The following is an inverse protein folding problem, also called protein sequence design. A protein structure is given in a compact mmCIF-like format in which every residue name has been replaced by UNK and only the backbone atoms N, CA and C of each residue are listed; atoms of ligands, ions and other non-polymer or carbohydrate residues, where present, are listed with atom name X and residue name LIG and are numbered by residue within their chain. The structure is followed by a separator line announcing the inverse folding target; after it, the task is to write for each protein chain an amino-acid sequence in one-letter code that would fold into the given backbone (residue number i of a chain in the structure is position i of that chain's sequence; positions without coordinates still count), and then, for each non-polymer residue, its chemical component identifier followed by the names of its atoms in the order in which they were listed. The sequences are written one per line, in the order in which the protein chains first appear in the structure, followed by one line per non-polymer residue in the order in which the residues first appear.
data_IF_726781049692
#
_entry.id   IF_726781049692
#
_cell.length_a   1.000
_cell.length_b   1.000
_cell.length_c   1.000
_cell.angle_alpha   90.00
_cell.angle_beta   90.00
_cell.angle_gamma   90.00
#
_symmetry.space_group_name_H-M   'P 1'
#
loop_
_entity.id
_entity.type
_entity.pdbx_description
1 polymer ?
#
# COMPACT_ATOMS: atom_id res chain seq x y z
N UNK A 1 -4.63 0.21 -38.29
CA UNK A 1 -4.23 0.10 -37.79
C UNK A 1 -3.73 -0.47 -36.36
N UNK A 2 -3.34 -0.40 -36.47
CA UNK A 2 -3.05 -0.26 -35.54
C UNK A 2 -3.17 -0.24 -34.85
N UNK A 3 -3.41 0.75 -35.06
CA UNK A 3 -3.30 1.03 -34.13
C UNK A 3 -4.33 1.06 -33.59
N UNK A 4 -5.04 0.51 -33.97
CA UNK A 4 -5.58 0.09 -34.15
C UNK A 4 -5.58 -0.62 -33.03
N UNK A 5 -5.17 -0.87 -33.25
CA UNK A 5 -5.47 -1.61 -32.49
C UNK A 5 -4.79 -1.00 -31.28
N UNK A 6 -4.21 -1.38 -31.39
CA UNK A 6 -4.13 -0.93 -30.29
C UNK A 6 -4.95 0.03 -29.30
N UNK A 7 -5.54 0.10 -30.37
CA UNK A 7 -6.35 0.84 -29.99
C UNK A 7 -7.23 0.25 -29.42
N UNK A 8 -7.62 -0.41 -30.03
CA UNK A 8 -8.35 -0.88 -29.19
C UNK A 8 -7.92 -1.14 -28.38
N UNK A 9 -7.47 -1.74 -27.71
CA UNK A 9 -6.60 -2.51 -26.88
C UNK A 9 -6.37 -0.92 -25.66
N UNK A 10 -5.73 -0.16 -26.18
CA UNK A 10 -5.52 0.41 -25.17
C UNK A 10 -7.24 1.90 -25.41
N UNK A 11 -7.44 1.57 -26.25
CA UNK A 11 -8.57 2.41 -26.09
C UNK A 11 -9.14 2.75 -24.84
N UNK A 12 -9.88 1.62 -24.16
CA UNK A 12 -10.66 1.98 -23.08
C UNK A 12 -9.67 1.67 -21.95
N UNK A 13 -8.65 2.08 -21.72
CA UNK A 13 -8.15 2.05 -20.78
C UNK A 13 -7.85 3.84 -20.23
N UNK A 14 -9.00 4.50 -19.67
CA UNK A 14 -8.49 5.77 -19.31
C UNK A 14 -8.00 5.48 -17.46
N UNK A 15 -8.13 4.39 -16.95
CA UNK A 15 -7.82 3.97 -15.78
C UNK A 15 -6.27 5.42 -15.15
N UNK A 16 -5.41 5.36 -15.92
CA UNK A 16 -4.24 6.67 -16.08
C UNK A 16 -4.88 7.89 -15.58
N UNK A 17 -5.69 8.14 -16.41
CA UNK A 17 -6.20 9.17 -16.37
C UNK A 17 -6.82 9.88 -14.69
N UNK A 18 -7.48 8.64 -14.82
CA UNK A 18 -8.84 8.98 -13.46
C UNK A 18 -7.71 8.50 -12.00
N UNK A 19 -6.89 7.66 -12.13
CA UNK A 19 -5.39 7.82 -11.33
C UNK A 19 -5.02 8.98 -10.94
N UNK A 20 -5.27 9.78 -11.44
CA UNK A 20 -4.29 11.27 -11.67
C UNK A 20 -5.07 12.36 -11.14
N UNK A 21 -6.28 11.86 -10.82
CA UNK A 21 -7.35 13.04 -10.78
C UNK A 21 -7.69 12.83 -8.89
N UNK A 22 -7.25 11.79 -8.34
CA UNK A 22 -6.82 11.24 -7.42
C UNK A 22 -6.11 11.43 -6.21
N UNK A 23 -5.90 11.64 -5.04
CA UNK A 23 -4.95 12.28 -4.06
C UNK A 23 -3.49 11.71 -4.06
N UNK A 24 -2.22 12.27 -4.15
CA UNK A 24 -1.26 11.85 -4.00
C UNK A 24 -1.07 10.54 -3.35
N UNK A 25 -0.68 9.07 -3.78
CA UNK A 25 -0.07 8.30 -2.94
C UNK A 25 1.22 7.36 -3.47
N UNK A 26 1.92 7.24 -2.57
CA UNK A 26 3.07 6.61 -3.25
C UNK A 26 4.17 5.68 -1.99
N UNK A 27 3.97 4.71 -2.21
CA UNK A 27 3.92 3.39 -1.53
C UNK A 27 5.74 3.72 -1.45
N UNK A 28 6.40 4.08 -0.04
CA UNK A 28 7.80 4.21 -0.19
C UNK A 28 8.54 2.74 -0.11
N UNK A 29 9.28 2.30 -0.93
CA UNK A 29 10.10 1.09 -1.12
C UNK A 29 11.36 1.05 -0.70
N UNK A 30 12.41 2.29 -1.24
CA UNK A 30 13.65 2.11 -0.40
C UNK A 30 13.84 4.11 0.05
N UNK A 31 14.76 4.00 1.28
CA UNK A 31 14.97 5.61 1.66
C UNK A 31 17.00 5.73 1.70
N UNK A 32 17.02 6.83 0.86
CA UNK A 32 18.44 6.88 0.95
C UNK A 32 18.97 8.47 1.74
N UNK A 33 20.18 8.56 2.27
CA UNK A 33 19.95 9.83 2.02
C UNK A 33 21.05 10.41 1.00
N UNK A 34 21.35 12.01 0.55
CA UNK A 34 21.77 12.94 -0.06
C UNK A 34 23.13 13.34 0.68
N UNK A 35 23.60 13.31 1.28
CA UNK A 35 24.77 14.26 1.87
C UNK A 35 24.79 15.82 1.52
N UNK A 36 24.08 16.90 2.13
CA UNK A 36 23.79 17.89 2.07
C UNK A 36 22.49 18.38 1.34
N UNK A 37 21.72 17.71 0.59
CA UNK A 37 20.57 17.70 0.38
C UNK A 37 18.92 17.06 1.32
N UNK A 38 19.34 16.14 1.89
CA UNK A 38 18.25 15.73 2.68
C UNK A 38 17.98 14.02 2.19
N UNK A 39 16.80 13.46 2.22
CA UNK A 39 16.28 12.25 2.27
C UNK A 39 15.68 11.93 1.24
N UNK A 40 15.89 10.57 0.23
CA UNK A 40 14.97 10.65 -1.20
C UNK A 40 14.28 8.87 -0.65
N UNK A 41 12.77 9.15 -0.82
CA UNK A 41 12.15 8.16 -0.67
C UNK A 41 11.80 8.04 -2.17
N UNK A 42 11.62 6.48 -2.17
CA UNK A 42 11.84 5.80 -3.78
C UNK A 42 10.48 4.87 -4.11
N UNK A 43 9.97 4.74 -4.73
CA UNK A 43 8.61 4.13 -4.95
C UNK A 43 8.24 4.24 -6.54
N UNK A 44 6.75 3.97 -6.81
CA UNK A 44 6.04 3.61 -7.41
C UNK A 44 4.47 4.79 -7.12
N UNK A 45 4.33 5.36 -7.79
CA UNK A 45 3.29 6.71 -7.50
C UNK A 45 1.91 5.47 -8.07
N UNK A 46 1.49 5.31 -7.03
CA UNK A 46 0.17 4.47 -7.25
C UNK A 46 -1.20 5.53 -7.84
N UNK A 47 -1.14 6.78 -7.32
CA UNK A 47 -2.54 7.48 -8.10
C UNK A 47 -2.23 9.25 -7.37
N UNK A 48 -2.45 9.66 -8.58
CA UNK A 48 -2.05 11.20 -8.32
C UNK A 48 -1.05 12.08 -8.50
N UNK A 49 -0.77 12.83 -8.59
CA UNK A 49 0.12 13.71 -9.06
C UNK A 49 0.92 14.54 -7.85
N UNK A 50 2.21 14.73 -7.92
CA UNK A 50 3.17 15.32 -6.57
C UNK A 50 3.93 16.60 -7.56
N UNK A 51 3.89 17.36 -7.08
CA UNK A 51 4.75 18.67 -7.76
C UNK A 51 6.09 19.01 -6.63
N UNK A 52 6.51 19.60 -7.51
CA UNK A 52 7.63 20.50 -6.81
C UNK A 52 7.30 21.16 -5.73
N UNK A 53 7.41 21.76 -4.20
CA UNK A 53 7.25 22.25 -3.42
C UNK A 53 5.72 21.97 -2.87
N UNK A 54 5.12 20.27 -3.63
CA UNK A 54 4.20 20.61 -2.78
C UNK A 54 4.49 19.91 -1.35
N UNK A 55 3.53 20.09 -0.17
CA UNK A 55 3.53 19.59 1.01
C UNK A 55 2.73 17.76 1.18
N UNK A 56 3.55 17.31 2.12
CA UNK A 56 2.83 15.54 1.53
C UNK A 56 3.35 15.27 3.56
N UNK A 57 2.56 14.09 3.74
CA UNK A 57 2.73 13.47 5.00
C UNK A 57 3.61 11.83 4.69
N UNK A 58 3.87 11.62 5.51
CA UNK A 58 4.38 10.17 5.56
C UNK A 58 4.51 9.41 6.54
N UNK A 59 3.04 8.67 6.17
CA UNK A 59 2.10 7.87 6.94
C UNK A 59 2.38 6.82 6.68
N UNK A 60 2.02 5.89 8.40
CA UNK A 60 2.13 4.49 8.49
C UNK A 60 3.25 4.28 9.43
N UNK A 61 2.93 3.46 10.33
CA UNK A 61 4.30 2.62 11.20
C UNK A 61 4.67 3.37 12.45
N UNK A 62 5.18 4.53 11.82
CA UNK A 62 5.37 5.43 12.73
C UNK A 62 4.34 6.66 12.75
N UNK A 63 4.49 7.86 13.71
CA UNK A 63 3.38 9.04 13.48
C UNK A 63 3.71 9.54 12.03
N UNK A 64 2.54 9.93 12.08
CA UNK A 64 2.39 11.10 11.06
C UNK A 64 3.62 12.24 10.96
N UNK A 65 4.06 12.19 9.78
CA UNK A 65 4.97 13.27 9.35
C UNK A 65 4.76 14.13 8.58
N UNK A 66 5.04 15.71 8.57
CA UNK A 66 4.73 16.50 7.09
C UNK A 66 6.43 16.67 6.96
N UNK A 67 6.71 17.09 4.89
CA UNK A 67 7.30 17.73 5.13
C UNK A 67 7.35 18.12 3.44
N UNK A 68 8.20 19.11 3.18
CA UNK A 68 7.80 19.57 1.70
C UNK A 68 8.84 18.59 0.61
N UNK A 69 8.49 18.55 -0.75
CA UNK A 69 8.77 18.10 -1.83
C UNK A 69 10.16 19.09 -2.42
N UNK A 70 11.09 18.55 -2.09
CA UNK A 70 11.93 20.12 -2.53
C UNK A 70 12.72 18.77 -4.17
N UNK A 71 12.62 17.83 -4.71
CA UNK A 71 13.41 17.11 -5.94
C UNK A 71 11.96 15.96 -6.48
N UNK A 72 12.30 15.71 -7.08
CA UNK A 72 11.34 14.85 -7.82
C UNK A 72 12.57 14.15 -9.09
N UNK A 73 12.95 12.76 -9.17
CA UNK A 73 13.58 12.24 -9.92
C UNK A 73 12.81 11.10 -10.51
N UNK A 74 12.65 10.44 -11.69
CA UNK A 74 12.48 9.18 -12.45
C UNK A 74 13.48 8.98 -13.84
N UNK A 75 13.47 8.18 -14.07
CA UNK A 75 14.72 7.37 -14.91
C UNK A 75 15.73 8.22 -14.72
N UNK A 76 16.90 8.76 -13.87
CA UNK A 76 17.61 9.53 -14.19
C UNK A 76 17.71 10.69 -14.46
N UNK A 77 16.34 11.48 -14.13
CA UNK A 77 15.88 12.59 -14.85
C UNK A 77 15.16 13.98 -13.79
N UNK A 78 15.70 14.71 -13.49
CA UNK A 78 15.00 15.97 -12.64
C UNK A 78 13.85 16.42 -13.28
N UNK A 79 12.35 16.00 -12.51
CA UNK A 79 11.37 16.33 -12.93
C UNK A 79 11.09 17.40 -12.28
N UNK A 80 9.54 18.01 -12.73
CA UNK A 80 8.99 19.22 -12.41
C UNK A 80 8.10 18.52 -11.08
N UNK A 81 7.39 17.14 -11.80
CA UNK A 81 6.29 16.58 -10.99
C UNK A 81 6.27 15.12 -11.67
N UNK A 82 5.78 14.47 -10.62
CA UNK A 82 5.41 12.69 -11.21
C UNK A 82 3.90 12.24 -10.98
N UNK A 83 3.71 11.87 -11.30
CA UNK A 83 2.00 10.92 -11.76
C UNK A 83 2.27 9.68 -11.69
N UNK A 84 0.95 9.10 -11.35
CA UNK A 84 0.52 8.02 -11.17
C UNK A 84 1.20 6.93 -12.38
N UNK A 85 2.08 6.16 -11.69
CA UNK A 85 2.52 5.39 -12.60
C UNK A 85 3.59 5.58 -13.11
N UNK A 86 5.07 6.80 -12.25
CA UNK A 86 5.79 6.71 -12.23
C UNK A 86 6.92 6.24 -11.17
N UNK A 87 7.67 5.84 -11.74
CA UNK A 87 8.94 5.08 -10.52
C UNK A 87 9.70 6.77 -10.64
N UNK A 88 9.47 6.85 -8.95
CA UNK A 88 10.47 8.33 -8.80
C UNK A 88 10.48 7.74 -7.34
N UNK A 89 11.95 8.66 -7.61
CA UNK A 89 12.69 9.11 -6.30
C UNK A 89 12.03 10.35 -5.69
N UNK A 90 11.64 10.75 -4.82
CA UNK A 90 11.16 12.09 -3.89
C UNK A 90 11.86 12.69 -2.57
N UNK A 91 12.79 13.90 -3.24
CA UNK A 91 13.66 14.69 -1.78
C UNK A 91 12.83 15.04 -1.26
N UNK A 92 12.80 14.81 0.41
CA UNK A 92 12.05 15.22 1.41
C UNK A 92 12.93 16.54 2.43
N UNK A 93 12.18 17.30 2.54
CA UNK A 93 13.01 18.53 3.60
C UNK A 93 12.55 17.76 4.66
N UNK A 94 14.02 18.08 5.71
CA UNK A 94 13.87 17.80 7.11
C UNK A 94 13.51 16.62 7.66
N UNK A 95 13.52 15.82 6.58
CA UNK A 95 13.29 14.30 7.34
C UNK A 95 15.03 13.99 7.55
N UNK A 96 15.29 13.21 8.04
CA UNK A 96 16.23 11.94 8.10
C UNK A 96 15.82 10.59 7.93
N UNK A 97 17.03 9.80 7.07
CA UNK A 97 16.77 8.97 6.62
C UNK A 97 16.00 7.51 8.13
N UNK A 98 16.81 7.90 8.66
CA UNK A 98 15.92 7.43 10.54
C UNK A 98 14.31 7.32 10.80
N UNK A 99 13.74 8.32 10.10
CA UNK A 99 12.39 8.83 10.29
C UNK A 99 11.52 8.46 9.60
N UNK A 100 12.05 7.53 8.44
CA UNK A 100 10.78 6.78 7.43
C UNK A 100 11.46 5.54 7.21
N UNK A 101 10.61 4.86 6.45
CA UNK A 101 11.31 3.54 6.31
C UNK A 101 10.00 2.67 5.16
N UNK A 102 10.38 1.88 4.63
CA UNK A 102 9.76 0.72 3.74
C UNK A 102 8.39 0.35 4.15
N UNK A 103 7.49 0.59 3.98
CA UNK A 103 5.77 0.33 4.20
C UNK A 103 5.11 1.59 4.37
N UNK A 104 5.58 2.49 5.29
CA UNK A 104 4.69 3.76 4.44
C UNK A 104 4.87 4.41 3.57
N UNK A 105 3.78 5.30 3.38
CA UNK A 105 3.39 5.53 2.40
C UNK A 105 3.49 7.46 1.92
N UNK A 106 4.00 8.32 1.11
CA UNK A 106 3.84 9.33 0.92
C UNK A 106 2.61 9.51 0.26
N UNK A 107 1.66 10.97 0.80
CA UNK A 107 0.47 10.97 0.71
C UNK A 107 0.56 12.53 0.61
N UNK A 108 -0.82 12.93 0.04
CA UNK A 108 -1.80 14.42 -0.34
C UNK A 108 -1.38 14.30 1.65
N UNK A 109 -1.85 15.17 2.31
CA UNK A 109 -1.86 15.28 3.50
C UNK A 109 -3.42 15.00 3.46
N UNK A 110 -4.18 15.03 4.64
CA UNK A 110 -5.05 14.20 4.97
C UNK A 110 -5.84 13.71 4.05
N UNK A 111 -5.06 12.73 3.12
CA UNK A 111 -5.89 12.05 2.35
C UNK A 111 -6.01 10.30 2.79
N UNK A 112 -5.23 9.90 3.70
CA UNK A 112 -5.03 8.51 4.17
C UNK A 112 -4.28 8.67 5.68
N UNK A 113 -4.96 8.09 6.50
CA UNK A 113 -4.46 7.68 7.85
C UNK A 113 -4.56 6.43 8.08
N UNK A 114 -3.64 6.49 9.72
CA UNK A 114 -3.47 4.79 9.69
C UNK A 114 -4.51 3.96 10.39
N UNK A 115 -4.51 3.43 10.47
CA UNK A 115 -5.41 2.38 11.54
C UNK A 115 -5.03 0.84 11.87
N UNK A 116 -5.06 0.57 12.78
CA UNK A 116 -4.85 -0.95 13.09
C UNK A 116 -6.02 -2.12 12.89
N UNK A 117 -7.36 -1.49 13.22
CA UNK A 117 -8.63 -2.27 13.55
C UNK A 117 -9.51 -2.39 12.22
N UNK A 118 -9.74 -3.53 11.62
CA UNK A 118 -10.38 -3.39 10.02
C UNK A 118 -11.53 -4.55 9.85
N UNK A 119 -12.75 -5.27 9.22
CA UNK A 119 -12.92 -5.52 8.51
C UNK A 119 -12.47 -5.68 7.33
N UNK A 120 -12.38 -6.98 6.72
CA UNK A 120 -11.89 -7.31 5.07
C UNK A 120 -12.78 -8.80 4.71
N UNK A 121 -12.68 -8.71 3.53
CA UNK A 121 -13.32 -9.90 3.17
C UNK A 121 -11.54 -10.61 2.72
N UNK A 122 -11.78 -11.97 2.77
CA UNK A 122 -10.81 -12.69 1.99
C UNK A 122 -10.84 -14.04 1.61
N UNK A 123 -10.33 -14.43 0.88
CA UNK A 123 -10.47 -15.18 -0.29
C UNK A 123 -8.96 -16.11 0.71
N UNK A 124 -9.16 -17.22 0.84
CA UNK A 124 -7.95 -18.48 1.30
C UNK A 124 -7.69 -19.08 0.27
N UNK A 125 -6.42 -19.22 -0.20
CA UNK A 125 -6.14 -20.06 -1.27
C UNK A 125 -6.49 -21.61 -1.18
N UNK A 126 -6.31 -21.96 -2.17
CA UNK A 126 -6.58 -23.83 -1.95
C UNK A 126 -5.33 -24.20 -2.06
N UNK A 127 -4.81 -25.82 -1.35
CA UNK A 127 -3.96 -26.21 -1.40
C UNK A 127 -3.20 -26.42 -2.97
N UNK A 128 -4.31 -26.12 -3.63
CA UNK A 128 -3.92 -26.41 -5.02
C UNK A 128 -3.19 -25.11 -6.00
N UNK A 129 -3.80 -24.17 -4.87
CA UNK A 129 -3.57 -22.68 -5.08
C UNK A 129 -1.67 -22.07 -4.95
N UNK A 130 -1.62 -23.35 -3.69
CA UNK A 130 -0.05 -22.64 -3.13
C UNK A 130 -0.44 -22.85 -1.61
N UNK A 131 -1.96 -22.14 -1.20
CA UNK A 131 -2.11 -22.05 0.02
C UNK A 131 -1.97 -23.18 1.05
N UNK A 132 -2.79 -23.10 2.11
CA UNK A 132 -2.53 -23.43 3.49
C UNK A 132 -2.76 -25.06 2.76
N UNK A 133 -2.62 -26.17 3.95
CA UNK A 133 -3.10 -26.90 3.61
C UNK A 133 -4.06 -27.85 5.02
N UNK A 134 -3.85 -26.86 5.77
CA UNK A 134 -5.19 -27.00 6.98
C UNK A 134 -5.94 -25.70 7.21
N UNK A 135 -6.86 -25.91 8.11
CA UNK A 135 -8.18 -24.71 8.30
C UNK A 135 -6.82 -23.60 9.42
N UNK A 136 -7.66 -22.71 9.42
CA UNK A 136 -7.03 -21.85 10.65
C UNK A 136 -8.65 -21.65 11.69
N UNK A 137 -8.09 -20.86 12.31
CA UNK A 137 -8.88 -20.66 13.82
C UNK A 137 -9.07 -19.65 14.05
N UNK A 138 -10.12 -19.11 15.08
CA UNK A 138 -10.01 -17.25 15.60
C UNK A 138 -8.46 -17.14 16.36
N UNK A 139 -8.09 -15.95 16.36
CA UNK A 139 -6.41 -15.92 16.81
C UNK A 139 -5.30 -16.31 16.14
N UNK A 140 -5.82 -16.74 14.77
CA UNK A 140 -4.50 -16.89 13.62
C UNK A 140 -3.74 -15.64 13.66
N UNK A 141 -2.36 -15.62 13.26
CA UNK A 141 -1.74 -14.67 13.25
C UNK A 141 -0.62 -14.53 11.97
N UNK A 142 -1.43 -14.39 11.09
CA UNK A 142 -0.51 -14.45 9.90
C UNK A 142 0.05 -12.96 9.89
N UNK A 143 0.78 -12.87 8.62
CA UNK A 143 1.53 -11.26 8.30
C UNK A 143 0.36 -10.92 7.28
N UNK A 144 0.05 -9.54 7.13
CA UNK A 144 -0.81 -9.13 6.07
C UNK A 144 0.61 -7.67 5.30
N UNK A 145 0.68 -8.33 4.14
CA UNK A 145 1.19 -7.33 3.47
C UNK A 145 0.29 -6.23 2.48
N UNK A 146 1.07 -5.15 3.37
CA UNK A 146 0.03 -3.95 2.63
C UNK A 146 1.03 -2.94 2.49
N UNK A 147 0.91 -2.36 0.85
CA UNK A 147 1.70 -1.60 0.23
C UNK A 147 3.16 -1.89 0.12
N UNK A 148 4.22 -1.75 0.86
CA UNK A 148 5.51 -2.21 0.48
C UNK A 148 6.06 -3.94 1.57
N UNK A 149 5.34 -3.52 3.11
CA UNK A 149 5.75 -4.52 3.96
C UNK A 149 4.78 -5.33 4.33
N UNK A 150 5.11 -6.19 5.72
CA UNK A 150 4.23 -7.54 5.70
C UNK A 150 4.08 -6.74 7.04
N UNK A 151 3.04 -6.83 7.76
CA UNK A 151 3.06 -6.01 8.97
C UNK A 151 2.14 -7.64 9.36
N UNK A 152 2.29 -8.43 11.12
CA UNK A 152 1.72 -8.92 11.66
C UNK A 152 0.54 -8.47 12.04
N UNK A 153 -0.48 -9.47 12.13
CA UNK A 153 -1.75 -9.26 12.91
C UNK A 153 -2.94 -10.52 13.15
N UNK A 154 -3.77 -10.22 14.07
CA UNK A 154 -4.67 -11.11 14.45
C UNK A 154 -6.16 -10.89 13.76
N UNK A 155 -6.52 -12.57 13.44
CA UNK A 155 -7.83 -12.52 12.75
C UNK A 155 -8.80 -13.03 13.89
N UNK A 156 -9.73 -11.97 13.87
CA UNK A 156 -10.78 -12.83 14.47
C UNK A 156 -12.37 -13.08 13.45
N UNK A 157 -12.61 -14.67 13.61
CA UNK A 157 -13.52 -15.00 12.84
C UNK A 157 -14.82 -14.61 13.38
N UNK A 158 -15.97 -14.61 12.36
CA UNK A 158 -17.40 -13.89 12.81
C UNK A 158 -18.05 -14.89 13.54
N UNK A 159 -18.97 -14.30 13.88
CA UNK A 159 -19.52 -15.35 15.43
C UNK A 159 -20.37 -16.57 14.55
N UNK A 160 -20.46 -17.94 15.20
CA UNK A 160 -20.90 -19.28 14.29
C UNK A 160 -19.89 -19.55 13.48
N UNK A 161 -18.60 -19.03 13.46
CA UNK A 161 -17.91 -19.29 12.02
C UNK A 161 -16.75 -19.32 13.43
N UNK A 162 -16.02 -21.31 13.00
CA UNK A 162 -15.40 -21.93 14.15
C UNK A 162 -13.98 -22.00 13.29
N UNK A 163 -13.90 -22.14 12.12
CA UNK A 163 -12.65 -22.57 11.37
C UNK A 163 -13.25 -21.91 9.76
N UNK A 164 -11.62 -21.27 9.28
CA UNK A 164 -11.39 -21.42 7.74
C UNK A 164 -10.81 -22.29 6.91
N UNK A 165 -11.59 -22.96 5.77
CA UNK A 165 -10.90 -23.56 5.12
C UNK A 165 -10.13 -23.42 4.00
N UNK A 166 -9.16 -23.67 3.72
CA UNK A 166 -8.06 -23.42 2.15
C UNK A 166 -9.45 -23.52 0.87
N UNK A 167 -9.62 -22.37 0.23
CA UNK A 167 -10.62 -22.16 -0.83
C UNK A 167 -11.77 -21.44 -0.10
N UNK A 168 -11.96 -21.07 0.83
CA UNK A 168 -12.99 -20.46 1.58
C UNK A 168 -12.78 -19.15 1.30
N UNK A 169 -14.16 -18.41 1.24
CA UNK A 169 -14.02 -16.97 1.26
C UNK A 169 -15.04 -16.51 2.34
N UNK A 170 -13.93 -15.54 3.31
CA UNK A 170 -14.77 -14.98 4.31
C UNK A 170 -14.41 -13.53 5.04
N UNK A 171 -15.72 -13.21 5.67
CA UNK A 171 -15.56 -11.41 6.18
C UNK A 171 -14.66 -11.67 7.78
N UNK A 172 -13.68 -11.47 7.56
CA UNK A 172 -13.65 -11.45 9.26
C UNK A 172 -12.64 -9.54 9.82
N UNK A 173 -12.58 -9.87 10.64
CA UNK A 173 -11.60 -8.80 11.64
C UNK A 173 -10.44 -9.18 11.52
N UNK A 174 -9.63 -8.19 10.99
CA UNK A 174 -8.33 -7.92 11.72
C UNK A 174 -7.66 -6.92 12.52
N UNK A 175 -6.61 -7.55 13.61
CA UNK A 175 -6.31 -6.10 14.21
C UNK A 175 -4.32 -6.10 14.07
N UNK A 176 -4.04 -5.16 12.97
CA UNK A 176 -2.70 -5.65 13.37
C UNK A 176 -1.61 -5.29 14.35
N UNK A 177 -0.68 -5.17 14.51
CA UNK A 177 0.34 -4.75 15.73
C UNK A 177 0.89 -3.61 15.55
N UNK A 178 0.56 -3.14 14.61
CA UNK A 178 1.41 -1.81 13.83
C UNK A 178 -0.09 -1.15 13.63
N UNK A 179 0.23 0.22 13.27
CA UNK A 179 -0.35 1.06 12.74
C UNK A 179 -0.06 1.34 11.20
N UNK A 180 -0.94 1.61 10.20
CA UNK A 180 -0.83 1.33 8.61
C UNK A 180 -1.77 2.14 7.54
N UNK A 181 -1.25 2.50 6.76
CA UNK A 181 -2.02 3.47 6.30
C UNK A 181 -3.27 2.95 5.38
N UNK A 182 -4.28 2.63 5.90
CA UNK A 182 -5.48 1.89 5.45
C UNK A 182 -6.66 3.01 4.93
N UNK A 183 -7.40 2.49 3.79
CA UNK A 183 -8.42 3.01 3.54
C UNK A 183 -9.16 1.83 3.20
N UNK A 184 -10.16 2.46 2.86
CA UNK A 184 -11.77 1.64 2.54
C UNK A 184 -11.12 0.99 1.00
N UNK A 185 -11.60 -0.59 0.50
CA UNK A 185 -10.77 -0.50 -0.53
C UNK A 185 -9.57 -1.06 -1.13
N UNK A 186 -8.94 -0.52 0.09
CA UNK A 186 -7.56 -1.25 0.06
C UNK A 186 -7.27 -2.72 -0.10
N UNK A 187 -6.33 -3.29 -0.97
CA UNK A 187 -6.09 -4.76 -1.07
C UNK A 187 -4.67 -4.83 -0.07
N UNK A 188 -4.86 -6.35 0.17
CA UNK A 188 -3.64 -6.69 0.57
C UNK A 188 -3.63 -8.29 0.19
N UNK A 189 -2.54 -9.04 0.77
CA UNK A 189 -2.40 -10.23 0.71
C UNK A 189 -1.85 -10.85 2.28
N UNK A 190 -2.11 -11.88 2.52
CA UNK A 190 -2.50 -12.76 4.17
C UNK A 190 -1.49 -13.86 3.61
N UNK A 191 -0.06 -13.76 4.59
CA UNK A 191 1.47 -14.52 4.46
C UNK A 191 1.74 -14.83 5.18
N UNK A 192 2.24 -16.45 5.49
CA UNK A 192 3.06 -17.27 6.32
C UNK A 192 4.20 -17.54 6.14
N UNK A 193 5.16 -16.91 6.42
CA UNK A 193 6.66 -17.72 6.51
C UNK A 193 6.92 -17.14 4.80
N UNK A 194 6.43 -16.09 4.40
CA UNK A 194 7.31 -15.46 3.08
C UNK A 194 6.54 -15.98 1.73
N UNK A 195 4.93 -17.07 2.25
CA UNK A 195 4.06 -17.72 1.14
C UNK A 195 3.19 -16.86 1.47
N UNK A 196 2.23 -16.56 0.28
CA UNK A 196 1.52 -15.91 -0.33
C UNK A 196 0.06 -17.01 0.37
N UNK A 197 -1.04 -17.12 1.46
CA UNK A 197 -1.80 -18.12 1.84
C UNK A 197 -3.22 -17.58 1.65
N UNK A 198 -3.37 -15.95 1.08
CA UNK A 198 -4.84 -16.15 1.09
C UNK A 198 -4.36 -13.84 0.53
N UNK A 199 -5.89 -13.61 -0.22
CA UNK A 199 -5.82 -12.39 -0.41
C UNK A 199 -6.71 -11.30 -0.26
N UNK A 200 -7.31 -10.37 0.03
CA UNK A 200 -8.35 -9.83 0.50
C UNK A 200 -8.25 -8.20 0.31
N UNK A 201 -9.45 -7.61 0.35
CA UNK A 201 -9.60 -6.14 0.71
C UNK A 201 -10.63 -5.46 1.39
N UNK A 202 -9.98 -4.66 2.25
CA UNK A 202 -10.39 -4.04 3.27
C UNK A 202 -12.11 -3.37 3.09
N UNK A 203 -12.90 -4.09 3.91
CA UNK A 203 -14.18 -3.38 3.94
C UNK A 203 -14.85 -2.34 5.00
N UNK A 204 -14.23 -2.22 6.06
CA UNK A 204 -14.91 -1.27 7.04
C UNK A 204 -13.71 -1.01 7.73
N UNK A 205 -13.45 0.17 8.07
CA UNK A 205 -12.72 0.94 9.43
C UNK A 205 -13.54 0.61 10.25
N UNK A 206 -12.60 -0.05 11.59
CA UNK A 206 -13.35 -0.04 12.79
C UNK A 206 -12.63 0.80 13.68
N UNK A 207 -11.70 1.28 13.48
CA UNK A 207 -10.57 2.75 14.81
C UNK A 207 -10.30 3.94 14.18
#
# INVERSE_FOLDING_TARGET
GDGYKRQAMDSYIPEPARDMDKPFIMPIEDVFSIKGRGTVATGRIEQGVVKLNDEVEIVGLKPTQKSVVTGIEAFKKSLDQGQAGDNAGVLLRGIERSDIERGQVLAKPGSIKTHKKFKAEVYVLSKEEGGRHTPFFTNYRPQFYFHTTDVTGVVELPAGVEMVMPGDQVTFEIELISPVAIEQGLKFTVREGGHTVGAGTVTEIED
#
